data_IF_561164337317
#
_entry.id   IF_561164337317
#
_cell.length_a   1.000
_cell.length_b   1.000
_cell.length_c   1.000
_cell.angle_alpha   90.00
_cell.angle_beta   90.00
_cell.angle_gamma   90.00
#
_symmetry.space_group_name_H-M   'P 1'
#
loop_
_entity.id
_entity.type
_entity.pdbx_description
1 polymer ?
#
# COMPACT_ATOMS: atom_id res chain seq x y z
N UNK A 1 18.04 5.14 -18.79
CA UNK A 1 17.39 5.32 -17.72
C UNK A 1 17.83 5.12 -16.21
N UNK A 2 18.40 5.93 -15.46
CA UNK A 2 18.97 5.22 -14.62
C UNK A 2 18.53 4.13 -13.24
N UNK A 3 18.92 2.96 -13.30
CA UNK A 3 18.18 1.70 -12.62
C UNK A 3 18.22 2.15 -11.23
N UNK A 4 16.46 3.12 -10.60
CA UNK A 4 16.43 3.24 -9.25
C UNK A 4 16.25 1.77 -8.53
N UNK A 5 17.64 1.98 -7.19
CA UNK A 5 17.74 0.40 -6.65
C UNK A 5 16.61 0.88 -5.13
N UNK A 6 15.53 0.13 -5.34
CA UNK A 6 14.66 0.39 -4.03
C UNK A 6 15.33 -0.50 -2.63
N UNK A 7 15.29 -0.06 -1.76
CA UNK A 7 15.72 -0.64 -0.11
C UNK A 7 14.64 -1.34 0.28
N UNK A 8 14.79 -2.73 -0.17
CA UNK A 8 13.64 -3.52 -0.08
C UNK A 8 14.08 -5.23 0.35
N UNK A 9 13.90 -5.41 1.49
CA UNK A 9 14.89 -6.43 2.39
C UNK A 9 13.76 -7.67 3.03
N UNK A 10 13.77 -8.60 2.36
CA UNK A 10 12.83 -9.74 3.13
C UNK A 10 12.90 -10.51 4.14
N UNK A 11 14.11 -9.78 4.52
CA UNK A 11 14.21 -10.16 6.33
C UNK A 11 13.35 -9.00 7.37
N UNK A 12 13.52 -7.76 6.93
CA UNK A 12 12.68 -6.59 7.74
C UNK A 12 11.29 -6.82 7.40
N UNK A 13 10.73 -6.98 6.20
CA UNK A 13 9.31 -7.14 6.00
C UNK A 13 8.50 -8.90 7.22
N UNK A 14 9.85 -9.37 6.85
CA UNK A 14 9.46 -11.10 8.12
C UNK A 14 9.03 -10.40 9.64
N UNK A 15 9.94 -9.11 9.83
CA UNK A 15 10.28 -8.37 11.37
C UNK A 15 9.17 -8.09 11.42
N UNK A 16 8.97 -6.86 10.16
CA UNK A 16 7.62 -6.18 11.17
C UNK A 16 6.11 -6.98 10.57
N UNK A 17 6.22 -8.15 9.98
CA UNK A 17 5.30 -9.02 9.73
C UNK A 17 4.55 -8.65 8.85
N UNK A 18 4.70 -8.29 7.37
CA UNK A 18 3.91 -7.89 6.08
C UNK A 18 3.44 -8.96 5.77
N UNK A 19 3.93 -10.39 6.02
CA UNK A 19 3.55 -11.90 5.34
C UNK A 19 1.86 -11.93 6.19
N UNK A 20 1.77 -11.46 7.51
CA UNK A 20 -0.20 -11.69 7.96
C UNK A 20 -1.08 -11.44 6.90
N UNK A 21 -1.40 -12.35 5.89
CA UNK A 21 -2.72 -11.61 5.60
C UNK A 21 -4.09 -12.21 6.84
N UNK A 22 -5.14 -12.06 5.72
CA UNK A 22 -6.26 -12.18 5.99
C UNK A 22 -6.97 -13.80 6.63
N UNK A 23 -7.72 -14.37 7.83
CA UNK A 23 -8.06 -15.21 8.29
C UNK A 23 -8.57 -16.04 7.28
N UNK A 24 -8.91 -17.22 6.93
CA UNK A 24 -9.18 -18.38 6.13
C UNK A 24 -10.17 -18.41 6.43
N UNK A 25 -11.51 -17.94 6.88
CA UNK A 25 -13.24 -17.88 6.64
C UNK A 25 -13.25 -16.44 6.11
N UNK A 26 -12.60 -15.21 5.94
CA UNK A 26 -12.96 -14.10 5.67
C UNK A 26 -11.58 -13.63 4.30
N UNK A 27 -11.50 -14.12 3.42
CA UNK A 27 -10.51 -14.58 2.11
C UNK A 27 -11.10 -13.90 0.80
N UNK A 28 -10.96 -13.51 -0.22
CA UNK A 28 -11.34 -13.44 -1.74
C UNK A 28 -10.42 -14.67 -1.96
N UNK A 29 -11.57 -15.83 -3.08
CA UNK A 29 -10.73 -16.58 -3.59
C UNK A 29 -9.87 -16.45 -4.94
N UNK A 30 -10.19 -14.79 -5.44
CA UNK A 30 -8.79 -14.31 -6.64
C UNK A 30 -7.81 -13.56 -6.00
N UNK A 31 -7.43 -13.89 -4.59
CA UNK A 31 -5.90 -13.84 -3.62
C UNK A 31 -4.91 -14.74 -3.56
N UNK A 32 -5.80 -16.19 -4.42
CA UNK A 32 -5.08 -17.76 -4.16
C UNK A 32 -3.52 -17.46 -4.85
N UNK A 33 -3.30 -16.42 -6.03
CA UNK A 33 -2.49 -16.36 -6.47
C UNK A 33 -0.83 -15.76 -5.44
N UNK A 34 -1.50 -14.59 -5.01
CA UNK A 34 -0.78 -13.94 -4.06
C UNK A 34 -0.20 -14.29 -2.45
N UNK A 35 -1.22 -15.60 -2.14
CA UNK A 35 -0.62 -16.45 -0.73
C UNK A 35 -0.16 -17.94 -0.94
N UNK A 36 1.14 -17.65 0.20
CA UNK A 36 2.23 -18.83 0.00
C UNK A 36 1.18 -19.93 0.89
N UNK A 37 0.41 -19.66 1.61
CA UNK A 37 0.31 -20.89 2.63
C UNK A 37 -1.26 -20.33 3.54
N UNK A 38 -0.79 -20.67 4.61
CA UNK A 38 -1.74 -20.56 5.46
C UNK A 38 -1.35 -21.43 7.33
N UNK A 39 -1.28 -20.77 7.99
CA UNK A 39 -1.10 -21.20 9.77
C UNK A 39 -2.01 -21.01 10.60
N UNK A 40 -2.17 -21.19 11.44
CA UNK A 40 -3.28 -21.18 12.64
C UNK A 40 -4.37 -20.66 12.23
N UNK A 41 -5.32 -20.78 11.34
CA UNK A 41 -6.47 -20.41 10.42
C UNK A 41 -5.73 -18.46 9.63
N UNK A 42 -4.85 -18.29 9.67
CA UNK A 42 -4.37 -16.86 9.01
C UNK A 42 -3.61 -17.23 7.46
N UNK A 43 -3.94 -16.67 6.46
CA UNK A 43 -3.15 -16.75 4.76
C UNK A 43 -2.18 -16.35 4.92
N UNK A 44 -1.11 -16.98 4.86
CA UNK A 44 0.40 -15.94 5.00
C UNK A 44 0.55 -15.63 2.96
N UNK A 45 1.03 -14.37 2.77
CA UNK A 45 1.06 -13.63 1.83
C UNK A 45 2.55 -13.92 1.43
N UNK A 46 2.68 -14.38 -0.06
CA UNK A 46 4.21 -14.61 -0.78
C UNK A 46 4.94 -13.59 -0.64
N UNK A 47 6.01 -13.36 0.39
CA UNK A 47 7.18 -11.83 0.69
C UNK A 47 7.11 -11.39 -0.76
N UNK A 48 8.32 -13.03 -1.60
CA UNK A 48 9.16 -12.75 -2.62
C UNK A 48 7.91 -11.53 -3.67
N UNK A 49 6.76 -12.66 -4.01
CA UNK A 49 6.23 -11.18 -4.62
C UNK A 49 5.52 -10.08 -4.47
N UNK A 50 5.24 -9.80 -2.72
CA UNK A 50 5.20 -8.47 -2.52
C UNK A 50 6.13 -7.66 -2.76
N UNK A 51 7.66 -8.55 -2.69
CA UNK A 51 8.57 -7.30 -2.89
C UNK A 51 8.81 -6.85 -4.04
N UNK A 52 8.56 -8.03 -5.20
CA UNK A 52 8.69 -7.40 -6.66
C UNK A 52 7.15 -6.90 -7.12
N UNK A 53 6.17 -6.85 -6.88
CA UNK A 53 5.34 -5.93 -6.67
C UNK A 53 5.57 -4.05 -6.29
N UNK A 54 6.03 -4.25 -5.15
CA UNK A 54 6.69 -3.29 -4.58
C UNK A 54 7.50 -2.57 -5.05
N UNK A 55 8.63 -2.88 -5.31
CA UNK A 55 9.81 -2.47 -6.73
C UNK A 55 9.07 -1.94 -7.43
N UNK A 56 8.58 -2.51 -8.87
CA UNK A 56 7.66 -2.17 -9.90
C UNK A 56 6.50 -0.62 -9.79
N UNK A 57 5.73 -0.94 -8.57
CA UNK A 57 4.67 -0.07 -8.22
C UNK A 57 6.04 1.58 -7.73
N UNK A 58 7.19 1.39 -6.71
CA UNK A 58 7.97 2.42 -7.00
C UNK A 58 8.60 2.81 -7.60
N UNK A 59 9.01 2.39 -8.60
CA UNK A 59 9.02 2.37 -10.15
C UNK A 59 8.52 3.63 -10.82
N UNK A 60 6.83 2.98 -11.03
CA UNK A 60 6.03 3.80 -11.55
C UNK A 60 5.72 5.27 -10.93
N UNK A 61 5.62 5.23 -9.00
CA UNK A 61 5.60 6.41 -8.66
C UNK A 61 6.69 7.04 -8.41
N UNK A 62 7.85 6.72 -9.12
CA UNK A 62 9.18 7.82 -9.00
C UNK A 62 9.09 8.24 -10.21
N UNK A 63 8.21 7.83 -11.70
CA UNK A 63 8.04 8.50 -12.86
C UNK A 63 7.12 9.28 -12.87
N UNK A 64 5.93 9.16 -12.37
CA UNK A 64 5.04 9.65 -12.16
C UNK A 64 5.42 10.95 -11.08
N UNK A 65 6.11 10.95 -10.45
CA UNK A 65 6.37 11.98 -9.46
C UNK A 65 7.39 13.03 -10.32
N UNK A 66 8.46 12.44 -11.06
CA UNK A 66 9.40 12.80 -12.35
C UNK A 66 8.37 14.28 -12.76
N UNK A 67 7.27 13.67 -13.56
CA UNK A 67 6.82 14.73 -14.14
C UNK A 67 5.74 15.38 -13.63
N UNK A 68 5.88 15.46 -12.06
CA UNK A 68 5.31 17.00 -11.63
C UNK A 68 3.77 15.84 -11.23
N UNK A 69 3.33 15.12 -11.38
CA UNK A 69 2.16 14.41 -10.87
C UNK A 69 1.43 14.60 -9.64
N UNK A 70 0.25 14.50 -9.30
CA UNK A 70 -0.44 14.79 -7.96
C UNK A 70 -0.64 13.66 -7.54
N UNK A 71 -0.50 13.40 -6.61
CA UNK A 71 -0.86 12.14 -5.66
C UNK A 71 -1.47 12.56 -4.42
N UNK A 72 -2.55 11.29 -4.01
CA UNK A 72 -3.73 11.31 -2.39
C UNK A 72 -3.37 10.38 -2.08
N UNK A 73 -2.91 10.12 -1.25
CA UNK A 73 -2.69 9.55 -0.31
C UNK A 73 -4.53 9.01 0.72
N UNK A 74 -4.59 7.78 0.76
CA UNK A 74 -5.73 7.53 1.56
C UNK A 74 -5.97 6.00 2.75
N UNK A 75 -6.31 6.67 4.07
CA UNK A 75 -6.20 5.78 5.04
C UNK A 75 -7.01 5.90 5.88
N UNK A 76 -7.98 5.48 6.28
CA UNK A 76 -9.40 5.63 6.97
C UNK A 76 -9.38 4.97 8.42
N UNK A 77 -8.60 4.12 8.60
CA UNK A 77 -8.63 3.18 9.58
C UNK A 77 -8.30 4.07 10.72
N UNK A 78 -8.54 3.68 12.10
CA UNK A 78 -7.81 3.99 13.08
C UNK A 78 -6.18 4.26 13.24
N UNK A 79 -6.17 2.82 12.68
CA UNK A 79 -4.43 2.50 13.10
C UNK A 79 -3.59 2.81 12.16
N UNK A 80 -3.83 3.72 11.15
CA UNK A 80 -3.24 4.39 10.08
C UNK A 80 -3.43 5.57 9.93
N UNK A 81 -4.31 6.24 10.59
CA UNK A 81 -4.94 7.88 10.53
C UNK A 81 -3.66 8.65 10.75
N UNK A 82 -2.36 8.14 11.93
CA UNK A 82 -1.36 9.37 11.98
C UNK A 82 -0.48 9.07 11.26
N UNK A 83 -0.09 7.82 10.79
CA UNK A 83 0.99 7.34 10.00
C UNK A 83 0.76 7.99 8.02
N UNK A 84 -0.69 8.22 8.28
CA UNK A 84 -0.89 8.80 6.32
C UNK A 84 -0.79 10.10 6.93
N UNK A 85 -1.09 10.90 7.51
CA UNK A 85 -0.74 12.26 7.87
C UNK A 85 0.71 12.58 7.86
N UNK A 86 1.37 11.88 8.51
CA UNK A 86 2.93 11.94 8.84
C UNK A 86 3.60 11.85 7.78
N UNK A 87 3.48 10.94 6.83
CA UNK A 87 3.74 10.31 5.91
C UNK A 87 3.71 11.76 4.65
N UNK A 88 2.31 12.02 4.54
CA UNK A 88 1.99 13.17 3.48
C UNK A 88 2.40 13.85 4.09
N UNK A 89 2.49 14.71 4.66
CA UNK A 89 3.19 16.18 5.15
C UNK A 89 4.92 15.96 4.82
N UNK A 90 5.74 14.83 5.15
CA UNK A 90 6.76 14.33 4.86
C UNK A 90 6.82 14.54 3.34
N UNK A 91 6.05 13.99 2.46
CA UNK A 91 6.61 13.79 0.90
C UNK A 91 5.22 14.83 0.20
N UNK A 92 4.96 16.10 0.57
CA UNK A 92 4.24 17.27 0.77
C UNK A 92 2.87 16.94 -1.05
N UNK A 93 2.20 15.64 -0.74
CA UNK A 93 1.19 15.34 -0.89
C UNK A 93 -0.74 15.72 -0.66
N UNK A 94 -1.78 15.52 -1.50
CA UNK A 94 -2.89 15.26 -0.15
C UNK A 94 -3.06 14.16 0.08
N UNK A 95 -3.62 13.85 1.40
CA UNK A 95 -4.19 13.10 1.83
C UNK A 95 -5.36 12.88 2.58
N UNK A 96 -6.42 11.99 2.75
CA UNK A 96 -7.25 11.25 3.59
C UNK A 96 -7.15 10.89 4.74
N UNK A 97 -7.71 10.88 6.04
CA UNK A 97 -7.06 10.19 7.09
C UNK A 97 -8.11 10.37 7.72
N UNK A 98 -9.81 10.50 7.59
CA UNK A 98 -10.90 11.20 7.92
C UNK A 98 -11.64 9.98 7.07
N UNK A 99 -12.74 10.20 7.52
CA UNK A 99 -14.56 9.52 6.78
C UNK A 99 -14.01 10.25 4.96
N UNK A 100 -13.81 9.11 4.37
CA UNK A 100 -13.85 9.79 3.00
C UNK A 100 -15.21 9.80 2.29
N UNK A 101 -15.83 10.83 2.23
CA UNK A 101 -16.91 11.38 1.91
C UNK A 101 -17.05 10.70 0.45
N UNK A 102 -18.62 10.29 -0.37
CA UNK A 102 -18.82 9.81 -1.46
C UNK A 102 -18.75 10.83 -2.53
N UNK A 103 -18.12 11.25 -3.67
CA UNK A 103 -17.88 12.14 -4.50
C UNK A 103 -16.79 13.30 -4.47
N UNK A 104 -15.66 12.75 -3.55
CA UNK A 104 -14.48 13.39 -3.45
C UNK A 104 -13.36 13.44 -5.10
N UNK A 105 -13.65 12.53 -5.60
CA UNK A 105 -13.14 12.29 -6.80
C UNK A 105 -14.13 12.59 -8.14
N UNK A 106 -15.02 12.66 -7.86
CA UNK A 106 -15.96 12.29 -9.18
C UNK A 106 -16.98 13.57 -9.54
N UNK A 107 -17.04 14.51 -8.14
CA UNK A 107 -17.97 15.62 -7.94
C UNK A 107 -16.82 16.30 -6.92
N UNK A 108 -15.83 17.24 -7.93
CA UNK A 108 -14.75 18.09 -7.44
C UNK A 108 -15.13 19.55 -6.85
N UNK A 109 -16.15 19.89 -8.05
CA UNK A 109 -17.10 21.45 -8.25
C UNK A 109 -17.51 21.36 -6.67
N UNK A 110 -18.51 19.98 -6.06
CA UNK A 110 -19.60 20.28 -5.21
C UNK A 110 -19.04 20.52 -3.77
N UNK A 111 -17.80 19.08 -3.51
CA UNK A 111 -17.21 18.66 -2.63
C UNK A 111 -16.20 18.96 -2.44
#
# INVERSE_FOLDING_TARGET
MARSYWDINLEEMIGVGVHFGHGTRKWIPRMAPYISGKRKGIHITNLTRTACSLSETCDLVFDAASRGKHFLIVGTKDKAVDSVASATIRARCHYVNKKWLGGMSTNWSTT
#
